data_IF_955703896919
#
_entry.id   IF_955703896919
#
_cell.length_a   1.000
_cell.length_b   1.000
_cell.length_c   1.000
_cell.angle_alpha   90.00
_cell.angle_beta   90.00
_cell.angle_gamma   90.00
#
_symmetry.space_group_name_H-M   'P 1'
#
loop_
_entity.id
_entity.type
_entity.pdbx_description
1 polymer ?
#
# COMPACT_ATOMS: atom_id res chain seq x y z
N UNK A 1 -5.63 6.36 7.06
CA UNK A 1 -5.38 6.41 5.18
C UNK A 1 -5.23 5.14 4.89
N UNK A 2 -6.76 4.84 4.15
CA UNK A 2 -7.51 3.79 3.48
C UNK A 2 -6.48 3.49 2.44
N UNK A 3 -5.86 1.91 2.47
CA UNK A 3 -5.28 1.74 1.66
C UNK A 3 -6.45 0.53 0.89
N UNK A 4 -6.91 1.33 0.13
CA UNK A 4 -7.62 0.34 -0.77
C UNK A 4 -7.20 -1.03 -1.54
N UNK A 5 -7.37 -2.44 -1.53
CA UNK A 5 -6.44 -3.25 -1.91
C UNK A 5 -6.00 -2.65 -3.41
N UNK A 6 -4.81 -3.12 -3.56
CA UNK A 6 -3.91 -2.76 -4.79
C UNK A 6 -4.13 -4.13 -5.94
N UNK A 7 -4.98 -4.53 -5.65
CA UNK A 7 -5.36 -5.55 -7.05
C UNK A 7 -6.66 -5.15 -8.10
N UNK A 8 -6.58 -4.40 -8.06
CA UNK A 8 -7.55 -3.43 -8.83
C UNK A 8 -6.48 -2.17 -9.42
N UNK A 9 -5.49 -1.84 -8.89
CA UNK A 9 -4.95 -0.30 -9.19
C UNK A 9 -4.22 -1.08 -10.42
N UNK A 10 -3.96 -0.13 -11.66
CA UNK A 10 -2.84 -0.12 -12.73
C UNK A 10 -1.34 -0.08 -11.87
N UNK A 11 -0.85 -1.70 -12.23
CA UNK A 11 0.95 -2.21 -11.82
C UNK A 11 1.62 -0.88 -12.28
N UNK A 12 2.48 -0.35 -11.45
CA UNK A 12 3.29 1.07 -12.22
C UNK A 12 3.95 0.62 -13.49
N UNK A 13 3.49 -1.06 -13.90
CA UNK A 13 4.40 -1.23 -15.86
C UNK A 13 3.25 -0.49 -16.40
N UNK A 14 1.99 -0.56 -16.28
CA UNK A 14 0.59 -0.48 -17.07
C UNK A 14 1.18 0.89 -18.06
N UNK A 15 1.44 1.68 -17.70
CA UNK A 15 1.28 3.18 -17.68
C UNK A 15 2.66 3.51 -18.82
N UNK A 16 3.67 2.22 -19.12
CA UNK A 16 4.62 2.63 -19.66
C UNK A 16 4.82 1.98 -21.36
N UNK A 17 3.92 1.14 -21.28
CA UNK A 17 3.87 0.48 -23.02
C UNK A 17 2.36 0.32 -23.78
N UNK A 18 1.55 0.92 -22.75
CA UNK A 18 -0.32 0.44 -23.34
C UNK A 18 -1.12 1.26 -22.76
N UNK A 19 -0.47 2.60 -23.06
CA UNK A 19 -1.39 4.17 -22.96
C UNK A 19 -3.08 3.66 -23.54
N UNK A 20 -3.34 2.76 -24.16
CA UNK A 20 -4.90 2.34 -24.45
C UNK A 20 -5.33 1.26 -23.83
N UNK A 21 -4.98 0.39 -22.88
CA UNK A 21 -4.99 -0.15 -22.09
C UNK A 21 -5.26 0.40 -20.47
N UNK A 22 -4.54 1.51 -20.19
CA UNK A 22 -4.64 2.02 -18.93
C UNK A 22 -6.21 2.58 -18.92
N UNK A 23 -6.17 3.35 -20.20
CA UNK A 23 -7.48 4.63 -20.57
C UNK A 23 -8.62 3.47 -20.46
N UNK A 24 -8.38 2.29 -20.73
CA UNK A 24 -9.59 1.24 -21.40
C UNK A 24 -10.12 0.54 -19.46
N UNK A 25 -9.07 0.43 -18.67
CA UNK A 25 -8.84 -0.14 -17.35
C UNK A 25 -9.50 1.44 -16.48
N UNK A 26 -9.31 2.34 -16.92
CA UNK A 26 -9.18 3.60 -15.63
C UNK A 26 -10.77 4.30 -15.79
N UNK A 27 -11.59 4.40 -16.72
CA UNK A 27 -12.56 5.14 -17.01
C UNK A 27 -13.50 3.83 -16.24
N UNK A 28 -13.92 2.59 -16.46
CA UNK A 28 -14.58 2.02 -15.80
C UNK A 28 -14.55 1.85 -14.11
N UNK A 29 -13.03 2.08 -13.56
CA UNK A 29 -12.61 1.94 -12.51
C UNK A 29 -13.52 3.19 -11.87
N UNK A 30 -13.57 4.60 -12.36
CA UNK A 30 -14.06 5.61 -12.24
C UNK A 30 -15.68 6.10 -11.55
N UNK A 31 -16.39 4.99 -12.81
CA UNK A 31 -17.39 4.87 -13.28
C UNK A 31 -18.01 3.96 -11.77
N UNK A 32 -17.45 3.09 -11.82
CA UNK A 32 -17.92 1.88 -10.37
C UNK A 32 -17.33 2.97 -9.44
N UNK A 33 -16.89 3.80 -8.85
CA UNK A 33 -16.57 4.29 -8.01
C UNK A 33 -17.69 5.57 -7.49
N UNK A 34 -18.21 6.57 -8.66
CA UNK A 34 -18.62 7.10 -8.70
C UNK A 34 -20.43 6.60 -8.15
N UNK A 35 -20.90 5.23 -8.70
CA UNK A 35 -22.01 4.18 -8.38
C UNK A 35 -21.81 3.96 -6.98
N UNK A 36 -21.02 3.84 -6.29
CA UNK A 36 -20.73 3.70 -4.90
C UNK A 36 -20.56 5.23 -4.32
N UNK A 37 -19.82 6.04 -4.67
CA UNK A 37 -20.01 7.73 -3.73
C UNK A 37 -20.38 8.52 -4.95
N UNK A 38 -21.51 8.62 -4.70
CA UNK A 38 -22.23 9.81 -5.27
C UNK A 38 -21.61 10.82 -5.47
N UNK A 39 -21.26 11.46 -4.07
CA UNK A 39 -20.27 12.83 -3.52
C UNK A 39 -18.88 12.76 -4.62
N UNK A 40 -18.40 11.63 -5.26
CA UNK A 40 -17.19 11.70 -5.64
C UNK A 40 -17.25 12.01 -7.05
N UNK A 41 -16.65 13.55 -7.21
CA UNK A 41 -16.17 14.43 -8.41
C UNK A 41 -15.08 13.77 -8.81
N UNK A 42 -14.55 13.68 -10.20
CA UNK A 42 -13.67 12.71 -10.58
C UNK A 42 -13.22 13.65 -11.83
N UNK A 43 -12.14 14.56 -12.43
CA UNK A 43 -11.79 14.72 -13.88
C UNK A 43 -11.17 13.57 -14.00
N UNK A 44 -11.70 12.70 -15.56
CA UNK A 44 -10.87 11.94 -15.82
C UNK A 44 -9.91 12.27 -17.02
N UNK A 45 -9.87 13.30 -17.73
CA UNK A 45 -8.85 13.67 -18.41
C UNK A 45 -7.84 14.61 -17.83
N UNK A 46 -8.28 15.63 -16.99
CA UNK A 46 -7.27 15.83 -16.22
C UNK A 46 -6.48 15.15 -15.64
N UNK A 47 -6.83 14.10 -14.55
CA UNK A 47 -6.10 12.93 -13.75
C UNK A 47 -5.15 12.13 -15.03
N UNK A 48 -5.67 11.63 -15.76
CA UNK A 48 -4.92 10.63 -17.35
C UNK A 48 -4.18 11.58 -17.82
N UNK A 49 -3.99 13.22 -18.00
CA UNK A 49 -3.02 13.67 -18.27
C UNK A 49 -1.55 13.74 -17.57
N UNK A 50 -2.10 14.24 -16.05
CA UNK A 50 -1.42 14.19 -15.05
C UNK A 50 -0.19 12.76 -15.05
N UNK A 51 -1.03 11.83 -15.07
CA UNK A 51 0.06 9.99 -14.86
C UNK A 51 0.46 9.73 -15.96
N UNK A 52 0.16 10.55 -17.03
CA UNK A 52 1.25 10.71 -18.23
C UNK A 52 2.38 10.83 -17.77
N UNK A 53 2.27 12.56 -17.16
CA UNK A 53 3.68 13.22 -17.05
C UNK A 53 4.55 12.55 -15.99
N UNK A 54 3.72 11.78 -14.89
CA UNK A 54 4.20 11.36 -13.89
C UNK A 54 4.43 9.77 -14.48
N UNK A 55 4.34 9.41 -15.56
CA UNK A 55 5.30 7.93 -15.88
C UNK A 55 6.43 8.37 -16.97
N UNK A 56 6.14 9.54 -17.63
CA UNK A 56 7.59 9.81 -17.94
C UNK A 56 8.85 10.23 -17.19
N UNK A 57 8.45 10.97 -15.93
CA UNK A 57 9.21 11.18 -14.58
C UNK A 57 9.82 10.13 -14.05
N UNK A 58 8.75 8.96 -13.64
CA UNK A 58 9.57 8.32 -12.81
C UNK A 58 9.99 6.85 -13.93
N UNK A 59 9.89 6.72 -14.92
CA UNK A 59 10.21 5.66 -16.14
C UNK A 59 12.04 5.40 -15.84
N UNK A 60 12.73 5.96 -15.17
CA UNK A 60 14.20 6.13 -15.14
C UNK A 60 14.30 5.26 -13.85
N UNK A 61 13.44 5.43 -12.68
CA UNK A 61 13.55 4.97 -11.36
C UNK A 61 13.09 3.36 -11.09
N UNK A 62 12.40 3.00 -12.44
CA UNK A 62 11.45 1.91 -12.49
C UNK A 62 12.69 0.68 -12.26
N UNK A 63 13.09 0.29 -10.90
CA UNK A 63 14.78 -0.89 -10.84
C UNK A 63 14.22 -1.62 -9.77
N UNK A 64 14.88 -3.15 -9.67
CA UNK A 64 15.03 -3.73 -8.98
C UNK A 64 15.09 -2.92 -7.41
N UNK A 65 14.31 -2.88 -7.01
CA UNK A 65 14.77 -2.02 -5.13
C UNK A 65 14.92 -3.42 -4.30
N UNK A 66 15.59 -2.33 -3.07
CA UNK A 66 16.28 -3.16 -2.20
C UNK A 66 14.85 -3.08 -0.99
N UNK A 67 14.59 -4.68 -0.26
CA UNK A 67 13.44 -3.80 0.88
C UNK A 67 13.32 -3.54 2.02
N UNK A 68 12.53 -3.05 1.95
CA UNK A 68 12.15 -1.99 3.57
C UNK A 68 10.79 -2.27 3.81
N UNK A 69 10.66 -2.90 5.27
CA UNK A 69 9.41 -3.14 5.47
C UNK A 69 8.77 -2.45 5.77
N UNK A 70 7.35 -2.12 5.15
CA UNK A 70 6.71 -1.08 5.80
C UNK A 70 5.93 -1.22 7.19
N UNK A 71 5.59 0.09 8.45
CA UNK A 71 4.77 -0.36 9.27
C UNK A 71 5.57 -1.42 10.01
N UNK A 72 4.69 -1.54 11.30
CA UNK A 72 4.73 -2.63 12.49
C UNK A 72 3.91 -4.44 12.10
N UNK A 73 5.05 -5.09 12.91
CA UNK A 73 3.99 -6.72 12.79
C UNK A 73 2.66 -6.12 13.61
N UNK A 74 2.39 -5.34 14.64
CA UNK A 74 1.22 -5.45 15.17
C UNK A 74 0.05 -4.68 14.34
N UNK A 75 0.96 -3.83 13.29
CA UNK A 75 -0.65 -3.36 11.87
C UNK A 75 -0.70 -4.62 11.42
N UNK A 76 -0.23 -5.71 11.10
CA UNK A 76 -0.71 -7.01 10.20
C UNK A 76 -2.17 -6.88 10.09
N UNK A 77 -2.90 -7.18 8.49
CA UNK A 77 -3.91 -7.49 8.19
C UNK A 77 -4.15 -8.69 9.02
N UNK A 78 -3.59 -9.79 8.93
CA UNK A 78 -4.16 -10.95 9.89
C UNK A 78 -3.50 -11.14 11.23
N UNK A 79 -2.13 -10.46 11.87
CA UNK A 79 -1.87 -10.73 12.42
C UNK A 79 -1.73 -9.65 13.49
N UNK A 80 -2.34 -8.12 13.19
CA UNK A 80 -2.37 -7.30 13.78
C UNK A 80 -3.97 -7.12 15.02
N UNK A 81 -3.88 -6.24 15.67
CA UNK A 81 -5.02 -5.62 16.44
C UNK A 81 -6.48 -5.41 15.55
N UNK A 82 -6.58 -6.34 15.09
CA UNK A 82 -7.83 -5.95 14.19
C UNK A 82 -9.19 -5.46 15.02
N UNK A 83 -9.91 -4.25 14.08
CA UNK A 83 -10.07 -3.58 12.81
C UNK A 83 -9.08 -2.69 12.72
N UNK A 84 -7.68 -2.35 13.85
CA UNK A 84 -7.03 -0.93 13.98
C UNK A 84 -6.02 -1.64 13.41
N UNK A 85 -5.12 -2.21 12.00
CA UNK A 85 -4.55 -2.88 11.54
C UNK A 85 -4.18 -1.80 10.15
N UNK A 86 -3.36 -1.92 9.29
CA UNK A 86 -2.86 -1.21 7.94
C UNK A 86 -3.67 -2.69 6.93
N UNK A 87 -4.14 -2.61 5.50
CA UNK A 87 -4.53 -3.55 4.99
C UNK A 87 -3.87 -4.62 4.13
N UNK A 88 -2.26 -4.39 4.69
CA UNK A 88 -1.11 -5.35 4.00
C UNK A 88 -0.69 -5.97 5.23
N UNK A 89 0.04 -6.97 4.41
CA UNK A 89 0.88 -8.01 5.73
C UNK A 89 2.52 -7.19 5.77
N UNK A 90 2.52 -7.08 6.91
CA UNK A 90 3.80 -6.34 7.45
C UNK A 90 4.93 -7.02 8.48
N UNK A 91 4.31 -8.60 7.98
CA UNK A 91 5.16 -9.69 8.20
C UNK A 91 5.96 -10.22 7.42
N UNK A 92 6.54 -11.00 7.49
CA UNK A 92 7.73 -11.57 6.37
C UNK A 92 7.44 -12.28 5.12
N UNK A 93 5.82 -12.68 5.65
CA UNK A 93 5.46 -13.19 4.16
C UNK A 93 4.98 -12.16 3.66
N UNK A 94 4.73 -10.99 3.66
CA UNK A 94 4.60 -10.00 2.55
C UNK A 94 5.81 -9.36 1.96
N UNK A 95 7.02 -9.82 2.42
CA UNK A 95 7.81 -10.01 1.82
C UNK A 95 8.20 -10.67 0.70
N UNK A 96 8.01 -11.80 0.75
CA UNK A 96 7.58 -12.87 -0.31
C UNK A 96 6.34 -12.93 -0.99
N UNK A 97 5.15 -12.20 -0.93
CA UNK A 97 4.47 -12.36 -1.67
C UNK A 97 4.37 -10.90 -2.25
N UNK A 98 4.55 -9.75 -1.89
CA UNK A 98 5.34 -8.49 -2.39
C UNK A 98 6.00 -8.03 -3.60
N UNK A 99 7.12 -9.66 -2.92
CA UNK A 99 7.99 -9.44 -4.01
C UNK A 99 8.22 -10.32 -5.20
N UNK A 100 7.98 -11.18 -4.84
CA UNK A 100 7.28 -12.87 -5.88
C UNK A 100 8.96 -13.70 -5.96
N UNK A 101 9.53 -13.42 -4.41
CA UNK A 101 10.59 -14.42 -4.18
C UNK A 101 10.28 -15.48 -3.40
N UNK A 102 11.51 -16.63 -3.81
CA UNK A 102 10.91 -17.89 -2.44
C UNK A 102 10.89 -17.64 -1.46
N UNK A 103 10.63 -18.08 -0.23
CA UNK A 103 11.43 -17.81 0.80
C UNK A 103 12.73 -18.57 1.36
N UNK A 104 12.74 -19.47 0.18
CA UNK A 104 15.08 -19.86 0.48
C UNK A 104 15.78 -18.80 0.39
N UNK A 105 15.22 -17.58 -0.34
CA UNK A 105 15.99 -16.66 -0.26
C UNK A 105 16.25 -15.14 0.63
N UNK A 106 15.32 -15.64 1.46
CA UNK A 106 15.25 -14.32 2.85
C UNK A 106 16.92 -14.71 3.13
N UNK A 107 17.03 -14.00 3.82
CA UNK A 107 18.85 -13.84 4.59
C UNK A 107 18.13 -13.58 5.83
N UNK A 108 18.84 -13.00 6.68
CA UNK A 108 18.64 -12.24 7.56
C UNK A 108 17.46 -11.65 7.78
N UNK A 109 16.44 -11.76 9.37
CA UNK A 109 15.24 -10.98 9.66
C UNK A 109 15.91 -10.35 10.69
N UNK A 110 16.06 -9.01 10.77
CA UNK A 110 16.16 -8.26 12.12
C UNK A 110 14.82 -7.22 12.55
N UNK A 111 14.82 -7.88 13.62
CA UNK A 111 13.54 -6.84 14.33
C UNK A 111 13.65 -5.76 14.95
N UNK A 112 13.11 -4.51 14.20
CA UNK A 112 12.99 -3.45 15.18
C UNK A 112 12.34 -2.92 16.43
N UNK A 113 12.53 -3.24 17.04
CA UNK A 113 12.17 -3.16 18.81
C UNK A 113 12.40 -1.56 20.11
N UNK A 114 11.04 -0.79 19.66
CA UNK A 114 11.90 0.48 20.52
C UNK A 114 11.57 0.01 21.88
N UNK A 115 12.58 0.61 22.87
CA UNK A 115 12.64 0.23 24.24
C UNK A 115 11.48 0.68 24.96
N UNK A 116 10.48 1.31 24.75
CA UNK A 116 8.67 1.64 25.17
C UNK A 116 7.70 1.41 23.93
N UNK A 117 7.12 0.93 24.11
CA UNK A 117 5.60 0.45 23.50
C UNK A 117 4.88 2.07 23.26
N UNK A 118 4.43 2.22 21.84
CA UNK A 118 3.94 3.28 21.29
C UNK A 118 2.71 2.70 20.29
N UNK A 119 1.62 3.33 20.32
CA UNK A 119 0.48 3.11 19.21
C UNK A 119 -0.36 4.46 18.72
N UNK A 120 -0.50 4.42 17.17
CA UNK A 120 -1.23 5.63 17.34
C UNK A 120 -2.41 5.21 16.75
N UNK A 121 -3.84 5.75 16.98
CA UNK A 121 -5.18 5.58 16.56
C UNK A 121 -5.95 4.87 17.72
N UNK A 122 -6.89 4.49 17.60
CA UNK A 122 -7.78 3.46 18.85
C UNK A 122 -6.92 2.34 18.98
N UNK A 123 -7.54 1.38 19.80
CA UNK A 123 -7.25 -0.23 19.88
C UNK A 123 -6.57 -0.21 21.12
N UNK A 124 -6.65 -1.94 21.26
CA UNK A 124 -6.18 -2.33 22.75
C UNK A 124 -5.04 -1.83 22.54
N UNK A 125 -4.43 -1.52 24.05
CA UNK A 125 -3.01 -0.77 24.41
C UNK A 125 -3.01 -1.24 25.83
N UNK A 126 -2.28 -2.45 26.36
CA UNK A 126 -2.30 -3.22 27.58
C UNK A 126 -1.02 -2.36 28.29
N UNK A 127 -0.30 -2.05 27.72
CA UNK A 127 0.71 -1.01 28.65
C UNK A 127 0.41 0.05 28.63
N UNK A 128 -0.43 1.34 28.05
CA UNK A 128 -1.10 1.94 27.68
C UNK A 128 -0.64 2.48 29.17
N UNK A 129 0.05 3.72 29.68
CA UNK A 129 0.51 4.74 30.62
C UNK A 129 -0.21 6.49 30.23
N UNK A 130 -1.39 6.74 31.04
CA UNK A 130 -2.10 7.63 30.77
C UNK A 130 -1.75 8.60 32.03
N UNK A 131 -0.50 8.06 33.13
CA UNK A 131 -0.08 8.90 34.01
C UNK A 131 1.40 9.73 34.14
N UNK A 132 1.72 10.02 35.10
CA UNK A 132 3.12 10.33 35.18
C UNK A 132 3.99 9.53 36.02
N UNK A 133 5.33 9.45 35.10
CA UNK A 133 6.17 8.26 36.07
C UNK A 133 6.28 8.65 37.62
#
# INVERSE_FOLDING_TARGET
>A
MAIIPFRFLCAICLPFGLSHYYYARFVPLVETYRRLFPSLNVDIDAELKKYKEYAIQLRPFVIDTVVEGANACLLDIDFGTYPFVTSSNCSIGGVCTGLGIPPQVIGGVYGVVKAYTTRVGDGPFPTEQKNAI
#
